data_IF_484579050194
#
_entry.id   IF_484579050194
#
_cell.length_a   1.000
_cell.length_b   1.000
_cell.length_c   1.000
_cell.angle_alpha   90.00
_cell.angle_beta   90.00
_cell.angle_gamma   90.00
#
_symmetry.space_group_name_H-M   'P 1'
#
loop_
_entity.id
_entity.type
_entity.pdbx_description
1 polymer ?
#
# COMPACT_ATOMS: atom_id res chain seq x y z
N UNK A 1 15.17 5.29 23.08
CA UNK A 1 15.57 4.06 22.14
C UNK A 1 14.43 3.74 21.34
N UNK A 2 13.88 2.77 22.16
CA UNK A 2 12.70 2.24 20.82
C UNK A 2 11.28 3.26 20.83
N UNK A 3 10.85 4.51 21.38
CA UNK A 3 10.41 5.53 21.45
C UNK A 3 10.84 6.52 20.67
N UNK A 4 12.36 7.13 20.05
CA UNK A 4 12.66 7.83 19.77
C UNK A 4 12.64 7.02 18.01
N UNK A 5 12.52 6.12 17.55
CA UNK A 5 12.62 5.15 16.68
C UNK A 5 10.70 5.27 15.50
N UNK A 6 9.92 4.58 17.19
CA UNK A 6 8.56 4.97 16.51
C UNK A 6 8.53 6.71 16.34
N UNK A 7 8.81 7.47 17.22
CA UNK A 7 8.73 9.06 16.45
C UNK A 7 9.01 9.11 14.85
N UNK A 8 10.38 8.47 14.55
CA UNK A 8 11.06 8.46 13.70
C UNK A 8 10.12 7.98 12.52
N UNK A 9 9.78 6.86 12.90
CA UNK A 9 8.76 6.23 11.52
C UNK A 9 7.41 7.06 12.08
N UNK A 10 7.11 7.31 12.42
CA UNK A 10 5.37 8.00 12.31
C UNK A 10 5.93 9.48 11.27
N UNK A 11 7.01 9.99 11.83
CA UNK A 11 7.58 11.35 11.11
C UNK A 11 7.83 10.88 9.69
N UNK A 12 8.45 10.19 9.10
CA UNK A 12 9.23 9.47 8.15
C UNK A 12 7.59 9.12 7.16
N UNK A 13 6.92 8.13 7.62
CA UNK A 13 5.32 8.01 6.55
C UNK A 13 4.52 9.50 6.48
N UNK A 14 4.51 10.22 7.99
CA UNK A 14 3.82 11.38 7.59
C UNK A 14 4.96 12.43 6.20
N UNK A 15 5.73 12.69 5.83
CA UNK A 15 6.59 13.20 4.96
C UNK A 15 6.84 12.18 3.84
N UNK A 16 6.37 10.77 3.70
CA UNK A 16 6.06 10.12 2.74
C UNK A 16 4.63 10.36 1.84
N UNK A 17 4.03 10.36 3.03
CA UNK A 17 1.97 10.79 2.40
C UNK A 17 2.08 11.93 2.04
N UNK A 18 3.02 13.24 2.35
CA UNK A 18 3.02 14.43 1.66
C UNK A 18 3.37 14.44 0.51
N UNK A 19 4.52 13.92 0.39
CA UNK A 19 5.19 13.85 -1.19
C UNK A 19 4.00 13.30 -1.61
N UNK A 20 3.76 12.15 -1.64
CA UNK A 20 2.97 11.37 -2.14
C UNK A 20 1.81 12.10 -2.87
N UNK A 21 1.38 12.54 -2.29
CA UNK A 21 -0.17 13.54 -2.38
C UNK A 21 0.53 14.87 -3.33
N UNK A 22 1.12 15.05 -3.11
CA UNK A 22 2.52 16.21 -4.04
C UNK A 22 2.78 15.57 -5.37
N UNK A 23 2.17 14.31 -6.05
CA UNK A 23 2.37 13.83 -6.66
C UNK A 23 4.19 13.36 -7.00
N UNK A 24 5.00 13.74 -6.08
CA UNK A 24 6.25 13.08 -5.68
C UNK A 24 6.10 11.45 -5.08
N UNK A 25 5.80 10.84 -6.11
CA UNK A 25 5.59 9.51 -5.88
C UNK A 25 7.28 9.15 -5.65
N UNK A 26 8.53 9.48 -6.15
CA UNK A 26 10.23 8.81 -5.63
C UNK A 26 10.16 9.23 -4.25
N UNK A 27 10.05 10.76 -4.18
CA UNK A 27 10.23 11.06 -2.61
C UNK A 27 9.79 10.28 -1.44
N UNK A 28 7.87 10.01 -2.15
CA UNK A 28 7.35 8.90 -0.61
C UNK A 28 7.61 8.02 -1.01
N UNK A 29 8.15 7.35 -1.69
CA UNK A 29 9.10 5.94 -1.96
C UNK A 29 10.19 5.99 -0.80
N UNK A 30 11.38 6.97 -1.31
CA UNK A 30 12.39 6.76 -0.53
C UNK A 30 11.75 6.89 1.56
N UNK A 31 11.07 7.70 1.44
CA UNK A 31 10.92 8.25 3.37
C UNK A 31 10.28 7.02 3.66
N UNK A 32 9.08 6.16 2.79
CA UNK A 32 8.56 5.11 3.33
C UNK A 32 9.21 3.81 3.23
N UNK A 33 10.22 3.24 2.37
CA UNK A 33 10.84 2.57 2.36
C UNK A 33 12.14 2.24 4.06
N UNK A 34 12.27 3.84 3.75
CA UNK A 34 13.15 3.61 5.25
C UNK A 34 12.65 3.53 7.23
N UNK A 35 11.12 4.46 6.79
CA UNK A 35 9.93 3.68 7.62
C UNK A 35 9.77 2.18 7.63
N UNK A 36 9.67 1.83 6.46
CA UNK A 36 9.29 0.13 6.53
C UNK A 36 10.58 -0.85 6.99
N UNK A 37 11.82 -0.64 6.62
CA UNK A 37 12.96 -1.17 7.42
C UNK A 37 13.05 -0.77 8.76
N UNK A 38 12.30 0.37 9.76
CA UNK A 38 12.62 0.41 10.98
C UNK A 38 11.54 -0.45 11.66
N UNK A 39 10.31 -0.51 10.54
CA UNK A 39 9.31 -1.27 11.19
C UNK A 39 8.38 -2.35 10.03
N UNK A 40 8.90 -3.35 9.83
CA UNK A 40 8.87 -4.04 8.71
C UNK A 40 7.33 -4.78 8.63
N UNK A 41 6.72 -4.79 10.00
CA UNK A 41 5.61 -5.42 9.80
C UNK A 41 4.28 -4.25 10.36
N UNK A 42 4.44 -3.04 10.66
CA UNK A 42 3.49 -2.35 10.50
C UNK A 42 2.50 -2.36 8.94
N UNK A 43 1.68 -2.50 8.97
CA UNK A 43 0.22 -2.47 8.21
C UNK A 43 -0.09 -1.18 7.32
N UNK A 44 0.33 -0.74 8.78
CA UNK A 44 -0.67 0.92 8.07
C UNK A 44 1.22 1.48 7.14
N UNK A 45 2.53 1.35 7.50
CA UNK A 45 3.24 1.49 6.58
C UNK A 45 3.36 0.69 5.40
N UNK A 46 3.25 -0.43 5.55
CA UNK A 46 2.75 -1.18 3.80
C UNK A 46 1.83 -0.48 3.32
N UNK A 47 0.60 -0.68 3.62
CA UNK A 47 -0.70 0.16 3.15
C UNK A 47 -0.09 1.41 2.24
N UNK A 48 0.80 2.22 3.15
CA UNK A 48 1.20 3.37 2.73
C UNK A 48 2.39 3.15 1.52
N UNK A 49 2.76 1.80 1.65
CA UNK A 49 3.75 1.88 0.66
C UNK A 49 3.17 1.33 -0.49
N UNK A 50 2.21 0.65 -0.76
CA UNK A 50 1.12 -0.20 -1.93
C UNK A 50 0.55 1.20 -2.42
N UNK A 51 0.30 2.26 -1.38
CA UNK A 51 -0.15 3.02 -2.61
C UNK A 51 0.79 4.02 -3.37
N UNK A 52 1.95 4.24 -2.59
CA UNK A 52 3.44 5.05 -3.49
C UNK A 52 3.40 4.15 -3.98
N UNK A 53 3.92 2.95 -4.71
CA UNK A 53 3.90 2.20 -5.64
C UNK A 53 3.03 2.34 -6.60
N UNK A 54 2.14 1.77 -5.91
CA UNK A 54 0.72 1.82 -7.40
C UNK A 54 1.04 3.71 -7.95
N UNK A 55 0.99 4.42 -6.94
CA UNK A 55 1.00 5.89 -8.08
C UNK A 55 2.24 6.36 -8.47
N UNK A 56 3.61 5.59 -8.84
CA UNK A 56 4.87 5.75 -9.29
C UNK A 56 4.56 4.83 -10.32
N UNK A 57 3.43 3.97 -10.67
CA UNK A 57 3.09 2.84 -11.78
C UNK A 57 3.96 1.94 -11.67
N UNK A 58 4.73 1.28 -10.62
CA UNK A 58 5.35 0.22 -10.05
C UNK A 58 4.36 -1.17 -9.75
N UNK A 59 3.51 -2.03 -10.56
CA UNK A 59 2.29 -2.22 -9.79
C UNK A 59 2.81 -3.99 -9.55
N UNK A 60 4.43 -4.33 -10.24
CA UNK A 60 5.09 -5.17 -9.86
C UNK A 60 5.21 -5.17 -8.23
N UNK A 61 5.62 -3.92 -7.83
CA UNK A 61 6.23 -4.29 -6.43
C UNK A 61 5.25 -3.57 -5.57
N UNK A 62 4.01 -2.79 -5.72
CA UNK A 62 2.46 -2.91 -4.87
C UNK A 62 2.33 -3.92 -5.11
N UNK A 63 2.13 -4.85 -5.33
CA UNK A 63 1.44 -5.89 -5.21
C UNK A 63 2.20 -7.28 -4.30
N UNK A 64 3.79 -6.93 -4.63
CA UNK A 64 4.83 -7.67 -3.55
C UNK A 64 4.52 -7.15 -1.83
N UNK A 65 4.56 -5.82 -2.07
CA UNK A 65 4.13 -5.17 -0.81
C UNK A 65 2.51 -5.49 -0.16
N UNK A 66 1.31 -5.98 -1.30
CA UNK A 66 0.56 -6.11 -0.87
C UNK A 66 -0.06 -7.29 -0.49
N UNK A 67 0.67 -8.57 -0.83
CA UNK A 67 0.79 -10.00 -0.76
C UNK A 67 1.25 -9.53 0.84
N UNK A 68 2.32 -9.29 1.61
CA UNK A 68 3.12 -9.25 2.99
C UNK A 68 1.96 -8.70 3.86
N UNK A 69 0.94 -7.40 2.92
CA UNK A 69 -0.12 -7.02 4.03
C UNK A 69 -1.05 -8.16 4.39
N UNK A 70 -1.45 -8.87 3.14
CA UNK A 70 -2.66 -9.64 3.00
C UNK A 70 -2.43 -10.80 4.25
N UNK A 71 -1.02 -11.49 4.17
CA UNK A 71 -0.04 -12.36 5.03
C UNK A 71 -0.60 -11.80 6.47
N UNK A 72 -0.41 -10.37 6.97
CA UNK A 72 -0.37 -9.63 7.86
C UNK A 72 -1.47 -9.77 8.57
N UNK A 73 -2.61 -8.91 7.87
CA UNK A 73 -3.66 -8.91 8.60
C UNK A 73 -5.35 -9.51 7.76
N UNK A 74 -4.85 -10.47 7.08
CA UNK A 74 -5.77 -11.41 6.22
C UNK A 74 -6.43 -10.65 4.94
N UNK A 75 -7.13 -11.24 4.01
CA UNK A 75 -7.38 -10.72 2.77
C UNK A 75 -9.10 -10.04 3.45
N UNK A 76 -9.27 -8.97 2.83
CA UNK A 76 -10.36 -8.25 3.07
C UNK A 76 -10.73 -7.03 1.90
N UNK A 77 -12.21 -6.80 2.05
CA UNK A 77 -12.42 -5.81 0.85
C UNK A 77 -11.57 -4.26 0.63
N UNK A 78 -11.06 -4.09 1.72
CA UNK A 78 -10.20 -2.74 1.32
C UNK A 78 -8.76 -3.47 0.21
N UNK A 79 -8.26 -4.46 1.04
CA UNK A 79 -7.39 -4.92 0.65
C UNK A 79 -7.48 -5.54 -0.99
N UNK A 80 -8.58 -6.11 -1.09
CA UNK A 80 -8.95 -6.16 -2.66
C UNK A 80 -9.08 -4.91 -3.51
N UNK A 81 -9.68 -3.71 -2.75
CA UNK A 81 -9.61 -2.43 -3.64
C UNK A 81 -8.44 -2.37 -3.82
N UNK A 82 -7.33 -2.41 -2.95
CA UNK A 82 -6.06 -1.72 -3.38
C UNK A 82 -5.39 -2.60 -4.32
N UNK A 83 -5.51 -4.07 -4.39
CA UNK A 83 -4.92 -5.13 -4.88
C UNK A 83 -5.15 -4.32 -6.83
N UNK A 84 -6.68 -4.45 -6.84
CA UNK A 84 -7.14 -3.49 -8.03
C UNK A 84 -6.92 -2.48 -8.68
N UNK A 85 -6.59 -1.33 -7.43
CA UNK A 85 -6.10 -0.34 -8.28
C UNK A 85 -4.79 -0.17 -8.97
N UNK A 86 -4.03 -0.99 -8.06
CA UNK A 86 -2.50 -1.36 -8.13
C UNK A 86 -2.07 -2.30 -9.33
N UNK A 87 -3.61 -2.74 -10.03
CA UNK A 87 -3.17 -3.85 -11.40
C UNK A 87 -3.74 -2.76 -12.01
N UNK A 88 -4.67 -1.61 -12.09
CA UNK A 88 -5.41 -0.86 -12.81
C UNK A 88 -4.50 0.14 -13.35
N UNK A 89 -3.55 0.87 -12.55
CA UNK A 89 -2.35 1.65 -12.66
C UNK A 89 -1.27 1.03 -13.23
N UNK A 90 -0.86 -0.83 -13.07
CA UNK A 90 0.17 -1.18 -13.99
C UNK A 90 -0.26 -1.81 -15.23
N UNK A 91 -1.26 -1.44 -15.95
CA UNK A 91 -1.97 -1.82 -17.31
C UNK A 91 -2.57 -3.24 -16.97
N UNK A 92 -2.61 -4.00 -15.97
CA UNK A 92 -3.05 -5.54 -16.00
C UNK A 92 -4.66 -4.96 -15.65
N UNK A 93 -5.30 -4.23 -17.04
CA UNK A 93 -6.51 -3.87 -16.89
C UNK A 93 -7.91 -5.48 -16.41
N UNK A 94 -7.22 -6.51 -16.88
CA UNK A 94 -8.18 -8.06 -16.85
C UNK A 94 -8.23 -8.58 -15.51
N UNK A 95 -6.80 -8.46 -14.71
CA UNK A 95 -6.80 -8.84 -13.24
C UNK A 95 -7.25 -7.55 -12.49
N UNK A 96 -6.99 -6.67 -12.82
CA UNK A 96 -7.61 -5.56 -12.09
C UNK A 96 -9.51 -5.42 -11.81
N UNK A 97 -10.02 -5.94 -13.26
CA UNK A 97 -11.59 -6.20 -13.19
C UNK A 97 -11.75 -7.10 -12.62
N UNK A 98 -11.63 -8.54 -12.69
CA UNK A 98 -11.54 -9.44 -11.46
C UNK A 98 -11.50 -9.35 -9.76
N UNK A 99 -10.60 -8.49 -9.55
CA UNK A 99 -10.20 -8.06 -8.56
C UNK A 99 -11.78 -7.38 -7.81
N UNK A 100 -11.37 -6.13 -8.95
CA UNK A 100 -12.81 -5.22 -8.62
C UNK A 100 -14.15 -6.12 -8.30
N UNK A 101 -14.84 -7.08 -9.40
CA UNK A 101 -15.65 -8.17 -8.88
C UNK A 101 -15.68 -8.84 -7.44
N UNK A 102 -14.48 -9.29 -7.19
CA UNK A 102 -14.42 -9.72 -6.35
C UNK A 102 -14.51 -8.99 -4.45
N UNK A 103 -14.12 -7.92 -5.21
CA UNK A 103 -14.48 -6.44 -4.09
C UNK A 103 -15.81 -6.49 -3.88
N UNK A 104 -16.67 -6.17 -4.87
CA UNK A 104 -18.10 -6.48 -4.51
C UNK A 104 -18.77 -7.42 -4.24
N UNK A 105 -18.15 -8.65 -4.53
CA UNK A 105 -19.25 -10.05 -4.04
C UNK A 105 -19.15 -9.60 -2.13
N UNK A 106 -17.73 -9.38 -2.16
CA UNK A 106 -17.24 -9.19 -0.32
C UNK A 106 -18.12 -8.36 0.10
N UNK A 107 -18.52 -6.78 0.09
CA UNK A 107 -18.74 -5.82 0.18
C UNK A 107 -20.66 -5.94 -0.02
N UNK A 108 -20.75 -6.83 -0.83
CA UNK A 108 -22.45 -7.29 -0.82
C UNK A 108 -22.83 -8.57 0.60
N UNK A 109 -22.00 -9.24 0.80
CA UNK A 109 -21.55 -10.48 1.33
C UNK A 109 -21.82 -9.84 2.90
N UNK A 110 -20.78 -8.69 3.06
CA UNK A 110 -20.65 -8.04 4.63
C UNK A 110 -21.65 -6.81 4.56
N UNK A 111 -22.76 -6.78 4.10
CA UNK A 111 -24.04 -6.03 4.37
C UNK A 111 -25.09 -6.71 4.80
#
# INVERSE_FOLDING_TARGET
>A
MARDNDDAVQLLKGIGELYRRNGQSQRALVMLLIAVNVAPDDGVLLRSLVLAFTDSGDASRALGALDRLVALEGESASLLLLRARALWYGERKDDARQCFKRYLAARRAGA
#
